data_IF_837752518296
#
_entry.id   IF_837752518296
#
_cell.length_a   1.000
_cell.length_b   1.000
_cell.length_c   1.000
_cell.angle_alpha   90.00
_cell.angle_beta   90.00
_cell.angle_gamma   90.00
#
_symmetry.space_group_name_H-M   'P 1'
#
loop_
_entity.id
_entity.type
_entity.pdbx_description
1 polymer ?
#
# COMPACT_ATOMS: atom_id res chain seq x y z
N UNK A 1 33.88 -10.16 -5.71
CA UNK A 1 33.14 -8.62 -5.81
C UNK A 1 32.14 -8.84 -6.86
N UNK A 2 30.76 -9.06 -6.53
CA UNK A 2 29.81 -9.26 -7.30
C UNK A 2 30.05 -7.67 -8.19
N UNK A 3 30.00 -7.99 -9.52
CA UNK A 3 28.97 -7.03 -10.35
C UNK A 3 28.37 -6.16 -9.65
N UNK A 4 28.44 -4.38 -9.76
CA UNK A 4 27.72 -3.26 -9.86
C UNK A 4 25.73 -3.61 -9.81
N UNK A 5 25.42 -3.86 -9.03
CA UNK A 5 23.57 -4.12 -8.92
C UNK A 5 23.06 -3.59 -10.36
N UNK A 6 23.71 -2.51 -10.52
CA UNK A 6 22.91 -1.45 -12.19
C UNK A 6 23.73 -2.38 -13.34
N UNK A 7 24.90 -2.95 -13.30
CA UNK A 7 25.29 -3.50 -14.47
C UNK A 7 24.56 -5.13 -14.75
N UNK A 8 24.24 -5.61 -13.28
CA UNK A 8 23.38 -6.45 -13.55
C UNK A 8 21.76 -6.26 -14.03
N UNK A 9 21.17 -5.80 -13.93
CA UNK A 9 19.68 -5.13 -14.19
C UNK A 9 19.98 -4.63 -15.78
N UNK A 10 20.99 -4.06 -16.18
CA UNK A 10 21.01 -3.88 -17.58
C UNK A 10 21.55 -5.40 -18.29
N UNK A 11 21.91 -6.16 -18.26
CA UNK A 11 22.42 -7.50 -18.70
C UNK A 11 20.72 -8.36 -18.84
N UNK A 12 20.14 -8.56 -17.64
CA UNK A 12 18.46 -8.70 -17.76
C UNK A 12 17.75 -8.27 -18.42
N UNK A 13 17.65 -6.60 -18.62
CA UNK A 13 17.03 -6.21 -20.06
C UNK A 13 17.30 -6.45 -21.32
N UNK A 14 18.71 -6.52 -21.49
CA UNK A 14 18.84 -6.83 -22.78
C UNK A 14 18.95 -7.91 -23.10
N UNK A 15 18.97 -9.22 -21.90
CA UNK A 15 18.33 -10.70 -22.40
C UNK A 15 16.91 -11.09 -22.57
N UNK A 16 15.95 -10.06 -21.67
CA UNK A 16 14.59 -9.96 -21.79
C UNK A 16 14.00 -10.07 -22.91
N UNK A 17 12.88 -11.15 -23.69
CA UNK A 17 11.91 -10.86 -24.91
C UNK A 17 11.30 -10.12 -24.46
N UNK A 18 10.34 -9.09 -25.68
CA UNK A 18 9.19 -8.53 -25.46
C UNK A 18 8.56 -9.20 -24.37
N UNK A 19 8.09 -10.51 -24.76
CA UNK A 19 6.81 -11.21 -24.14
C UNK A 19 7.37 -11.31 -23.00
N UNK A 20 8.61 -11.83 -22.46
CA UNK A 20 9.15 -11.57 -20.85
C UNK A 20 8.57 -10.17 -19.66
N UNK A 21 9.01 -9.42 -20.88
CA UNK A 21 9.27 -7.48 -20.57
C UNK A 21 7.23 -7.79 -19.91
N UNK A 22 6.69 -8.36 -20.75
CA UNK A 22 5.26 -7.75 -20.91
C UNK A 22 4.49 -8.78 -20.02
N UNK A 23 5.47 -10.16 -19.71
CA UNK A 23 4.83 -10.92 -18.50
C UNK A 23 5.19 -10.41 -17.31
N UNK A 24 6.31 -9.66 -16.83
CA UNK A 24 6.57 -9.03 -15.71
C UNK A 24 5.99 -8.15 -15.17
N UNK A 25 5.25 -7.49 -16.26
CA UNK A 25 4.12 -6.27 -16.24
C UNK A 25 2.32 -6.80 -15.89
N UNK A 26 2.85 -7.70 -15.73
CA UNK A 26 1.37 -8.51 -15.17
C UNK A 26 0.82 -9.17 -14.01
N UNK A 27 0.40 -9.42 -13.26
CA UNK A 27 -0.29 -10.50 -12.34
C UNK A 27 0.27 -12.06 -12.52
N UNK A 28 0.68 -13.10 -12.56
CA UNK A 28 0.20 -14.50 -12.35
C UNK A 28 -1.23 -14.95 -11.78
N UNK A 29 -0.92 -14.84 -10.45
CA UNK A 29 -2.05 -14.75 -9.80
C UNK A 29 -2.81 -13.51 -8.88
N UNK A 30 -3.78 -13.71 -7.52
CA UNK A 30 -4.16 -12.04 -6.93
C UNK A 30 -3.16 -11.41 -6.27
N UNK A 31 -2.12 -12.17 -5.99
CA UNK A 31 -0.95 -11.61 -4.89
C UNK A 31 0.48 -11.64 -5.25
N UNK A 32 0.73 -12.06 -6.23
CA UNK A 32 1.73 -11.99 -7.35
C UNK A 32 1.63 -11.92 -8.95
N UNK A 33 3.00 -11.49 -8.91
CA UNK A 33 3.30 -10.99 -10.67
C UNK A 33 4.43 -12.04 -11.47
N UNK A 34 4.70 -12.32 -12.55
CA UNK A 34 4.74 -13.68 -13.43
C UNK A 34 6.94 -13.51 -12.59
N UNK A 35 7.43 -14.87 -12.75
CA UNK A 35 8.77 -15.15 -12.42
C UNK A 35 9.02 -14.99 -14.24
N UNK A 36 10.55 -14.86 -14.44
CA UNK A 36 11.11 -15.74 -15.69
C UNK A 36 12.56 -16.29 -15.15
N UNK A 37 11.86 -17.58 -15.24
CA UNK A 37 12.86 -18.75 -14.57
C UNK A 37 14.06 -19.02 -15.25
N UNK A 38 14.15 -18.76 -16.83
CA UNK A 38 14.77 -18.64 -17.65
C UNK A 38 16.61 -18.13 -16.98
N UNK A 39 16.21 -16.90 -16.68
CA UNK A 39 17.07 -15.81 -16.03
C UNK A 39 17.17 -15.50 -14.59
N UNK A 40 16.39 -16.36 -14.07
CA UNK A 40 16.85 -16.20 -12.82
C UNK A 40 16.06 -15.11 -12.28
N UNK A 41 14.70 -14.44 -12.89
CA UNK A 41 14.07 -13.11 -12.47
C UNK A 41 12.91 -13.75 -11.61
N UNK A 42 12.82 -13.95 -9.69
CA UNK A 42 11.70 -14.31 -9.47
C UNK A 42 10.27 -13.89 -9.14
N UNK A 43 9.21 -14.32 -8.87
CA UNK A 43 7.97 -14.03 -8.83
C UNK A 43 7.91 -13.04 -7.64
N UNK A 44 7.55 -11.58 -8.12
CA UNK A 44 6.88 -10.25 -7.20
C UNK A 44 5.81 -10.84 -6.70
N UNK A 45 5.79 -10.77 -5.31
CA UNK A 45 4.48 -10.89 -4.23
C UNK A 45 4.65 -10.02 -3.37
N UNK A 46 3.26 -9.35 -3.45
CA UNK A 46 2.72 -8.47 -2.75
C UNK A 46 1.20 -8.54 -1.78
N UNK A 47 0.95 -8.22 -0.67
CA UNK A 47 0.33 -8.53 0.27
C UNK A 47 -0.40 -7.23 0.74
N UNK A 48 -1.88 -7.03 0.89
CA UNK A 48 -2.83 -5.78 1.94
C UNK A 48 -1.99 -5.91 3.13
N UNK A 49 -2.52 -4.94 4.32
CA UNK A 49 -2.40 -3.76 3.81
C UNK A 49 -2.86 -2.75 4.93
N UNK A 50 -2.70 -1.57 4.87
CA UNK A 50 -2.32 -0.41 6.02
C UNK A 50 -2.30 -0.86 7.61
N UNK A 51 -3.04 -1.76 7.97
CA UNK A 51 -3.18 -2.12 9.49
C UNK A 51 -2.77 -3.60 9.59
N UNK A 52 -1.78 -3.87 8.96
CA UNK A 52 -1.39 -5.68 8.72
C UNK A 52 -1.21 -6.42 7.65
N UNK A 53 -0.12 -6.84 7.70
CA UNK A 53 0.15 -8.20 6.41
C UNK A 53 -0.37 -8.87 6.29
N UNK A 54 -1.93 -9.45 5.45
CA UNK A 54 -2.71 -10.39 5.47
C UNK A 54 -2.63 -11.51 4.97
N UNK A 55 -1.14 -11.40 3.74
CA UNK A 55 -0.64 -12.77 2.70
C UNK A 55 -1.69 -12.31 1.93
N UNK A 56 -1.55 -13.74 1.11
CA UNK A 56 -2.26 -14.58 -0.35
C UNK A 56 -3.75 -14.75 0.19
N UNK A 57 -4.40 -14.77 1.79
CA UNK A 57 -5.80 -15.00 2.18
C UNK A 57 -6.58 -13.75 1.51
N UNK A 58 -7.90 -13.73 1.37
CA UNK A 58 -9.04 -12.98 0.88
C UNK A 58 -9.25 -12.35 2.29
N UNK A 59 -10.54 -11.30 2.20
CA UNK A 59 -11.23 -10.85 3.14
C UNK A 59 -11.67 -12.01 3.95
N UNK A 60 -10.56 -11.95 5.63
CA UNK A 60 -11.20 -12.74 6.65
C UNK A 60 -10.49 -13.84 6.52
N UNK A 61 -9.74 -14.19 5.55
CA UNK A 61 -9.37 -15.56 5.87
C UNK A 61 -7.67 -15.48 6.14
N UNK A 62 -6.60 -16.96 5.56
CA UNK A 62 -5.22 -16.29 5.56
C UNK A 62 -4.80 -16.71 6.97
N UNK A 63 -3.38 -16.55 7.20
CA UNK A 63 -2.51 -16.83 8.39
C UNK A 63 -3.05 -15.66 9.33
N UNK A 64 -2.92 -15.58 10.67
CA UNK A 64 -3.23 -15.04 11.55
C UNK A 64 -2.32 -13.38 11.62
N UNK A 65 -2.30 -12.58 11.69
CA UNK A 65 -1.63 -11.26 11.33
C UNK A 65 -1.48 -10.31 12.71
N UNK A 66 -0.41 -9.44 12.96
CA UNK A 66 -0.27 -8.59 13.85
C UNK A 66 -1.76 -7.29 12.98
N UNK A 67 -2.65 -6.64 13.76
CA UNK A 67 -3.14 -6.28 13.47
C UNK A 67 -3.23 -4.91 14.49
N UNK A 68 -2.45 -3.27 13.74
CA UNK A 68 -2.09 -2.36 14.27
C UNK A 68 -3.43 -1.12 14.06
N UNK A 69 -3.33 -0.58 15.36
CA UNK A 69 -4.59 0.86 15.01
C UNK A 69 -4.68 1.30 13.42
N UNK A 70 -6.17 1.38 13.17
CA UNK A 70 -6.16 1.97 11.33
C UNK A 70 -5.63 3.50 11.39
N UNK A 71 -5.64 3.56 10.17
CA UNK A 71 -4.57 4.86 9.84
C UNK A 71 -5.43 5.92 10.60
N UNK A 72 -6.68 6.50 10.95
CA UNK A 72 -7.44 7.58 11.40
C UNK A 72 -7.00 7.53 12.64
N UNK A 73 -6.67 6.57 13.33
CA UNK A 73 -6.11 6.05 14.65
C UNK A 73 -5.00 6.56 15.29
N UNK A 74 -4.07 6.36 13.77
CA UNK A 74 -2.58 6.85 13.74
C UNK A 74 -2.04 8.29 13.68
N UNK A 75 -3.12 8.70 12.82
CA UNK A 75 -3.00 10.11 12.32
C UNK A 75 -3.59 10.98 13.66
N UNK A 76 -4.18 10.34 14.43
CA UNK A 76 -4.54 11.03 15.64
C UNK A 76 -3.46 10.89 16.42
N UNK A 77 -2.31 10.13 16.92
CA UNK A 77 -1.37 10.17 17.33
C UNK A 77 -0.32 11.41 17.54
N UNK A 78 -0.18 12.03 15.89
CA UNK A 78 0.95 12.91 16.13
C UNK A 78 2.07 12.64 15.98
N UNK A 79 2.26 11.44 16.06
CA UNK A 79 3.95 10.18 16.69
C UNK A 79 4.36 9.77 15.46
N UNK A 80 5.51 10.50 15.05
CA UNK A 80 6.10 10.25 13.74
C UNK A 80 6.82 8.85 13.86
N UNK A 81 8.00 9.05 15.39
CA UNK A 81 8.76 7.75 15.52
C UNK A 81 8.28 6.47 15.95
N UNK A 82 6.47 6.46 16.56
CA UNK A 82 5.84 5.71 16.74
C UNK A 82 5.26 4.97 15.54
N UNK A 83 4.69 5.66 14.26
CA UNK A 83 4.09 5.21 13.22
C UNK A 83 5.60 4.07 12.34
N UNK A 84 7.22 4.96 12.35
CA UNK A 84 8.03 4.77 11.45
C UNK A 84 8.55 2.76 12.20
N UNK A 85 8.28 2.66 13.94
CA UNK A 85 8.61 1.62 14.58
C UNK A 85 7.74 0.93 14.30
N UNK A 86 6.17 0.81 13.94
CA UNK A 86 5.35 -0.08 13.98
C UNK A 86 5.70 -0.47 12.26
N UNK A 87 5.82 0.67 11.01
CA UNK A 87 6.55 0.10 9.76
C UNK A 87 7.63 -1.30 10.09
N UNK A 88 8.35 -0.82 10.90
CA UNK A 88 9.63 -2.13 10.75
C UNK A 88 8.77 -3.70 11.58
N UNK A 89 8.30 -2.88 11.91
CA UNK A 89 7.07 -4.59 12.65
C UNK A 89 6.19 -5.07 11.76
N UNK A 90 5.50 -4.15 10.69
CA UNK A 90 4.86 -4.47 9.78
C UNK A 90 5.83 -5.09 8.33
N UNK A 91 7.15 -5.23 8.18
CA UNK A 91 8.09 -5.50 7.42
C UNK A 91 8.62 -7.09 7.57
N UNK A 92 8.59 -6.75 9.02
CA UNK A 92 8.53 -8.52 9.77
C UNK A 92 7.36 -9.19 9.70
N UNK A 93 6.18 -9.05 9.57
CA UNK A 93 5.62 -9.86 8.98
C UNK A 93 4.98 -9.82 7.62
N UNK A 94 4.97 -9.08 7.05
CA UNK A 94 5.55 -8.87 5.46
C UNK A 94 6.09 -9.54 4.92
N UNK A 95 7.24 -10.47 5.74
CA UNK A 95 8.55 -11.38 5.50
C UNK A 95 7.86 -12.48 5.79
N UNK A 96 7.28 -12.09 7.02
CA UNK A 96 6.72 -14.00 7.31
C UNK A 96 5.21 -14.46 6.91
N UNK A 97 4.54 -13.61 5.95
CA UNK A 97 3.51 -13.55 4.50
C UNK A 97 4.57 -14.19 3.58
N UNK A 98 5.83 -14.09 3.51
CA UNK A 98 6.57 -14.45 2.24
C UNK A 98 6.19 -13.32 1.10
N UNK A 99 6.19 -12.15 1.50
CA UNK A 99 5.99 -10.95 0.68
C UNK A 99 6.94 -9.76 0.01
N UNK A 100 7.13 -9.60 -0.77
CA UNK A 100 8.28 -8.63 -0.91
C UNK A 100 7.79 -7.51 -0.43
N UNK A 101 6.38 -7.03 -0.82
CA UNK A 101 5.16 -5.83 -1.29
C UNK A 101 4.21 -5.40 -0.37
N UNK A 102 4.22 -4.52 1.06
CA UNK A 102 3.07 -4.61 1.74
C UNK A 102 2.46 -3.29 0.79
N UNK A 103 0.95 -3.45 0.64
CA UNK A 103 -0.36 -2.47 -0.27
C UNK A 103 -0.37 -1.63 0.38
N UNK A 104 0.44 -0.43 1.55
CA UNK A 104 0.13 0.46 2.27
C UNK A 104 1.49 1.50 2.21
N UNK A 105 1.30 2.81 2.76
CA UNK A 105 -0.09 3.32 3.59
C UNK A 105 -1.07 4.09 2.61
N UNK A 106 -2.50 3.83 2.99
CA UNK A 106 -3.58 4.82 2.23
C UNK A 106 -3.46 6.38 2.96
N UNK A 107 -3.87 7.04 1.78
CA UNK A 107 -3.40 8.67 1.95
C UNK A 107 -3.87 9.30 1.58
N UNK A 108 -5.11 8.91 0.93
CA UNK A 108 -6.62 9.94 0.79
C UNK A 108 -6.92 10.85 1.33
N UNK A 109 -7.36 11.36 0.89
CA UNK A 109 -7.68 12.94 2.08
C UNK A 109 -9.32 12.38 2.50
N UNK A 110 -9.28 13.00 4.08
CA UNK A 110 -11.07 12.89 4.27
C UNK A 110 -11.53 13.64 4.34
N UNK A 111 -11.91 13.87 2.73
CA UNK A 111 -12.75 15.26 2.10
C UNK A 111 -14.08 15.02 2.63
N UNK A 112 -14.84 14.04 3.02
CA UNK A 112 -16.22 14.30 3.79
C UNK A 112 -16.21 13.32 4.90
N UNK A 113 -16.64 13.31 6.32
CA UNK A 113 -16.84 12.54 6.87
C UNK A 113 -17.56 10.97 6.45
N UNK A 114 -18.03 11.06 5.28
CA UNK A 114 -18.62 9.95 4.55
C UNK A 114 -17.92 8.89 3.63
N UNK A 115 -16.93 8.79 3.96
CA UNK A 115 -15.66 8.58 3.49
C UNK A 115 -15.62 6.89 3.55
N UNK A 116 -15.82 6.14 3.09
CA UNK A 116 -16.57 4.61 3.53
C UNK A 116 -15.09 3.85 3.84
N UNK A 117 -13.62 4.41 3.20
CA UNK A 117 -12.06 4.45 3.73
C UNK A 117 -11.50 5.11 4.67
N UNK A 118 -12.27 6.34 5.18
CA UNK A 118 -11.43 7.14 6.09
C UNK A 118 -10.81 6.48 6.95
N UNK A 119 -11.03 5.41 7.39
CA UNK A 119 -10.93 4.56 9.14
C UNK A 119 -9.33 4.27 8.51
N UNK A 120 -8.62 3.67 7.51
CA UNK A 120 -7.74 3.44 6.60
C UNK A 120 -7.01 4.66 6.45
N UNK A 121 -7.16 5.15 6.29
CA UNK A 121 -6.57 7.06 6.11
C UNK A 121 -5.99 7.80 6.93
N UNK A 122 -5.51 8.54 6.83
CA UNK A 122 -4.74 9.63 8.01
C UNK A 122 -5.65 10.48 8.77
N UNK A 123 -5.60 11.39 7.59
CA UNK A 123 -6.12 12.81 7.93
C UNK A 123 -6.87 13.46 7.48
N UNK A 124 -7.98 14.83 7.20
CA UNK A 124 -8.24 15.72 5.96
C UNK A 124 -7.21 16.52 6.01
N UNK A 125 -5.83 16.84 6.65
CA UNK A 125 -5.01 17.62 7.01
C UNK A 125 -3.72 16.80 5.86
N UNK A 126 -3.05 17.78 4.65
CA UNK A 126 -2.28 16.89 3.99
C UNK A 126 -0.91 16.78 4.60
N UNK A 127 -0.43 17.49 5.07
CA UNK A 127 0.85 18.05 5.80
C UNK A 127 0.69 16.86 6.79
N UNK A 128 -0.36 16.60 7.72
CA UNK A 128 -0.13 15.43 8.44
C UNK A 128 -0.18 14.43 7.88
N UNK A 129 -0.94 14.10 6.72
CA UNK A 129 -1.15 12.42 6.19
C UNK A 129 0.06 12.08 5.28
N UNK A 130 0.63 13.24 4.81
CA UNK A 130 2.38 13.40 4.45
C UNK A 130 3.33 12.92 4.61
N UNK A 131 3.47 13.36 5.94
CA UNK A 131 4.72 13.17 7.06
C UNK A 131 4.33 11.93 8.01
N UNK A 132 3.13 11.22 8.12
CA UNK A 132 2.85 10.17 8.84
C UNK A 132 3.00 8.85 7.71
N UNK A 133 2.54 9.31 6.61
CA UNK A 133 2.98 8.29 5.35
C UNK A 133 4.63 8.39 5.33
N UNK A 134 5.14 9.34 5.20
CA UNK A 134 6.97 9.23 4.87
C UNK A 134 7.25 8.41 6.08
N UNK A 135 6.90 8.29 7.65
CA UNK A 135 7.16 7.99 8.73
C UNK A 135 6.85 6.21 8.48
N UNK A 136 6.07 5.99 8.09
CA UNK A 136 4.82 4.57 7.79
C UNK A 136 6.01 3.81 6.90
N UNK A 137 6.33 4.76 5.91
CA UNK A 137 7.26 4.21 4.36
C UNK A 137 8.59 3.88 4.88
N UNK A 138 9.76 4.69 5.70
CA UNK A 138 11.10 4.76 5.94
C UNK A 138 10.77 3.25 7.17
N UNK A 139 9.89 3.15 7.68
CA UNK A 139 9.98 2.40 8.51
C UNK A 139 10.01 0.58 7.99
N UNK A 140 8.75 0.74 6.79
CA UNK A 140 8.73 -0.30 6.06
C UNK A 140 9.81 -1.15 5.34
N UNK A 141 10.27 -0.19 4.82
CA UNK A 141 11.19 0.23 3.56
C UNK A 141 12.78 -0.19 4.45
N UNK A 142 12.93 0.23 5.34
CA UNK A 142 14.19 -0.04 6.58
C UNK A 142 14.21 -1.64 6.65
N UNK A 143 13.21 -2.54 6.62
CA UNK A 143 12.77 -3.84 6.85
C UNK A 143 13.39 -4.56 5.38
N UNK A 144 13.33 -3.93 4.63
CA UNK A 144 13.98 -4.30 3.03
C UNK A 144 12.23 -5.24 2.63
N UNK A 145 11.60 -4.13 3.03
CA UNK A 145 10.06 -4.64 2.28
C UNK A 145 9.66 -3.03 1.58
N UNK A 146 9.14 -3.29 0.27
CA UNK A 146 8.55 -2.41 -0.02
C UNK A 146 7.55 -1.91 0.13
N UNK A 147 6.66 -0.67 -0.05
CA UNK A 147 5.44 -0.07 0.06
C UNK A 147 5.36 0.74 -1.32
N UNK A 148 3.57 0.14 -1.04
CA UNK A 148 2.84 0.55 -2.47
C UNK A 148 1.71 1.78 -1.59
N UNK A 149 2.65 2.98 -1.82
CA UNK A 149 1.23 4.39 -1.10
C UNK A 149 0.58 4.61 -2.16
N UNK A 150 -0.97 4.36 -1.70
CA UNK A 150 -2.23 4.74 -2.07
C UNK A 150 -3.57 5.44 -1.83
N UNK A 151 -4.27 5.44 -2.64
CA UNK A 151 -4.20 5.30 -3.90
C UNK A 151 -4.47 7.12 -5.00
N UNK A 152 -3.52 6.99 -5.86
CA UNK A 152 -3.07 8.31 -6.31
C UNK A 152 -4.06 8.38 -8.27
N UNK A 153 -4.65 9.51 -7.48
CA UNK A 153 -5.13 10.07 -6.58
C UNK A 153 -6.82 10.39 -6.60
N UNK A 154 -7.44 11.07 -5.58
CA UNK A 154 -8.73 11.96 -5.28
C UNK A 154 -9.69 10.96 -5.42
N UNK A 155 -9.38 9.17 -4.91
CA UNK A 155 -10.02 8.22 -4.21
C UNK A 155 -10.89 8.26 -2.98
N UNK A 156 -11.71 9.46 -2.86
CA UNK A 156 -12.20 9.87 -1.42
C UNK A 156 -13.60 9.67 -1.28
N UNK A 157 -13.92 8.59 -2.27
CA UNK A 157 -15.43 8.27 -2.13
C UNK A 157 -16.00 6.84 -2.95
N UNK A 158 -16.01 5.84 -1.95
CA UNK A 158 -16.36 4.33 -2.80
C UNK A 158 -17.07 4.49 -3.43
N UNK A 159 -18.26 5.33 -3.48
CA UNK A 159 -19.64 5.70 -4.26
C UNK A 159 -18.76 5.88 -6.08
N UNK A 160 -19.25 4.78 -6.35
CA UNK A 160 -18.87 4.24 -8.21
C UNK A 160 -17.65 4.77 -8.39
N UNK A 161 -16.70 3.93 -7.46
CA UNK A 161 -15.20 4.72 -7.49
C UNK A 161 -14.54 4.26 -8.73
N UNK A 162 -15.11 2.99 -9.15
CA UNK A 162 -14.83 2.26 -10.93
C UNK A 162 -15.19 3.40 -11.82
N UNK A 163 -15.85 4.31 -11.88
CA UNK A 163 -16.79 4.99 -12.90
C UNK A 163 -16.50 6.68 -12.68
N UNK A 164 -16.93 7.40 -11.44
CA UNK A 164 -16.94 8.19 -10.82
C UNK A 164 -15.70 9.35 -11.53
N UNK A 165 -16.03 10.35 -11.86
CA UNK A 165 -15.42 11.59 -11.89
C UNK A 165 -14.47 12.72 -10.96
N UNK A 166 -13.88 12.20 -10.43
CA UNK A 166 -13.33 13.53 -9.24
C UNK A 166 -12.80 15.06 -9.63
N UNK A 167 -13.44 15.65 -10.36
CA UNK A 167 -13.32 17.24 -10.75
C UNK A 167 -12.63 17.89 -10.00
N UNK A 168 -10.98 18.14 -9.90
CA UNK A 168 -10.57 19.19 -8.90
C UNK A 168 -9.88 19.99 -9.76
N UNK A 169 -10.09 21.09 -9.22
CA UNK A 169 -9.55 22.56 -9.33
C UNK A 169 -7.53 22.24 -9.25
N UNK A 170 -6.74 22.84 -10.27
CA UNK A 170 -5.66 22.26 -10.09
C UNK A 170 -4.83 23.11 -8.92
N UNK A 171 -5.31 23.70 -8.09
CA UNK A 171 -4.71 24.87 -6.77
C UNK A 171 -5.39 23.44 -6.05
N UNK A 172 -6.07 22.79 -5.82
CA UNK A 172 -6.52 21.78 -4.79
C UNK A 172 -6.12 20.72 -5.16
N UNK A 173 -5.86 20.16 -6.16
CA UNK A 173 -5.07 19.12 -6.35
C UNK A 173 -3.58 19.34 -5.99
N UNK A 174 -3.13 19.95 -6.25
CA UNK A 174 -1.90 20.07 -5.67
C UNK A 174 -1.31 21.00 -4.51
N UNK A 175 -2.52 21.77 -3.93
CA UNK A 175 -2.36 21.57 -2.29
C UNK A 175 -2.65 20.74 -1.11
N UNK A 176 -3.92 20.20 -1.77
CA UNK A 176 -4.61 18.93 -0.96
C UNK A 176 -4.62 17.87 -1.56
N UNK A 177 -4.81 17.23 -2.51
CA UNK A 177 -4.85 15.81 -2.67
C UNK A 177 -3.25 15.37 -3.57
N UNK A 178 -2.80 15.56 -3.69
CA UNK A 178 -1.84 15.57 -4.08
C UNK A 178 -0.10 15.52 -3.37
N UNK A 179 -0.66 16.62 -2.18
CA UNK A 179 0.68 17.01 -1.23
C UNK A 179 0.82 15.87 -0.44
N UNK A 180 -0.17 15.23 -0.06
CA UNK A 180 0.16 13.72 0.94
C UNK A 180 1.73 12.86 0.29
N UNK A 181 1.56 12.31 -1.18
CA UNK A 181 2.01 11.55 -2.21
C UNK A 181 3.24 12.88 -2.69
N UNK A 182 3.31 13.62 -2.69
CA UNK A 182 4.87 14.32 -3.16
C UNK A 182 5.63 14.77 -2.24
N UNK A 183 4.55 15.12 -0.64
CA UNK A 183 5.92 14.51 0.97
C UNK A 183 6.45 13.31 0.92
N UNK A 184 5.50 12.08 0.78
CA UNK A 184 5.64 10.88 0.86
C UNK A 184 6.97 9.87 0.05
N UNK A 185 6.91 10.66 -1.42
CA UNK A 185 7.61 10.85 -2.48
C UNK A 185 9.48 11.58 -1.78
N UNK A 186 8.87 12.34 -1.73
CA UNK A 186 10.29 13.26 -1.41
C UNK A 186 10.90 13.41 0.04
N UNK A 187 10.49 12.85 1.11
CA UNK A 187 10.89 12.42 2.47
C UNK A 187 10.68 11.04 2.52
N UNK A 188 10.68 10.02 1.95
CA UNK A 188 10.68 8.33 2.29
C UNK A 188 10.81 7.44 1.15
N UNK A 189 10.49 8.01 -0.53
CA UNK A 189 10.94 7.66 -1.98
C UNK A 189 10.21 5.94 -1.25
N UNK A 190 8.94 6.03 -1.92
CA UNK A 190 7.88 4.64 -1.77
C UNK A 190 8.45 4.03 -3.15
N UNK A 191 8.82 2.80 -2.91
CA UNK A 191 9.03 1.98 -3.87
C UNK A 191 7.87 1.36 -5.02
N UNK A 192 6.69 1.84 -4.53
CA UNK A 192 5.42 1.39 -5.08
C UNK A 192 4.82 2.74 -5.09
N UNK A 193 3.77 2.89 -6.11
CA UNK A 193 2.38 3.74 -5.64
C UNK A 193 1.70 3.11 -6.74
N UNK A 194 0.49 3.36 -5.81
CA UNK A 194 -1.12 2.56 -6.40
C UNK A 194 -1.67 3.41 -7.24
N UNK A 195 -2.08 3.33 -8.75
CA UNK A 195 -2.80 4.38 -9.48
C UNK A 195 -4.63 4.40 -9.01
N UNK A 196 -5.46 5.65 -8.71
CA UNK A 196 -6.56 4.84 -7.93
C UNK A 196 -7.52 4.24 -8.99
N UNK A 197 -8.69 3.95 -8.63
CA UNK A 197 -9.99 3.42 -9.88
C UNK A 197 -10.30 4.32 -10.41
N UNK A 198 -10.59 5.83 -9.86
CA UNK A 198 -11.35 7.08 -10.78
C UNK A 198 -10.99 7.77 -11.68
N UNK A 199 -11.63 8.40 -12.62
CA UNK A 199 -11.04 9.39 -12.89
C UNK A 199 -10.73 10.56 -12.17
N UNK A 200 -9.44 11.84 -12.88
CA UNK A 200 -9.17 12.64 -12.62
C UNK A 200 -9.50 13.55 -13.19
N UNK A 201 -10.16 15.05 -13.55
CA UNK A 201 -10.28 15.66 -14.50
C UNK A 201 -10.78 14.78 -16.19
N UNK A 202 -11.56 13.84 -15.79
CA UNK A 202 -11.81 13.20 -17.49
C UNK A 202 -11.06 12.19 -17.56
N UNK A 203 -10.22 11.43 -17.36
CA UNK A 203 -9.15 10.98 -17.57
C UNK A 203 -8.82 9.36 -16.22
N UNK A 204 -9.06 8.22 -16.52
CA UNK A 204 -8.69 7.57 -15.15
C UNK A 204 -7.54 7.66 -15.07
N UNK A 205 -7.08 7.56 -13.67
CA UNK A 205 -5.80 8.46 -12.97
C UNK A 205 -4.67 6.93 -13.40
N UNK A 206 -5.14 5.85 -13.84
CA UNK A 206 -4.11 4.68 -14.45
C UNK A 206 -3.67 5.32 -15.85
N UNK A 207 -4.22 6.25 -16.35
CA UNK A 207 -3.80 6.34 -17.71
C UNK A 207 -3.48 7.85 -18.43
N UNK A 208 -3.68 8.72 -17.15
CA UNK A 208 -3.30 9.70 -16.58
C UNK A 208 -1.56 10.07 -16.88
N UNK A 209 -1.43 10.55 -18.21
CA UNK A 209 0.02 10.86 -18.52
C UNK A 209 0.74 12.04 -17.60
N UNK A 210 -0.13 12.98 -17.77
CA UNK A 210 0.10 13.72 -16.65
C UNK A 210 0.34 13.99 -15.46
N UNK A 211 -0.60 12.93 -14.35
CA UNK A 211 -0.40 12.62 -13.24
C UNK A 211 0.61 11.53 -13.25
N UNK A 212 0.71 10.72 -13.75
CA UNK A 212 1.96 9.24 -13.49
C UNK A 212 3.14 9.60 -14.72
N UNK A 213 3.26 10.57 -15.29
CA UNK A 213 4.48 10.96 -15.90
C UNK A 213 4.92 12.07 -15.44
N UNK A 214 3.94 13.43 -15.99
CA UNK A 214 4.83 14.60 -15.99
C UNK A 214 5.17 14.86 -13.97
N UNK A 215 3.93 15.16 -13.59
CA UNK A 215 3.84 15.19 -12.10
C UNK A 215 5.00 14.22 -11.31
N UNK A 216 4.74 13.15 -11.23
CA UNK A 216 5.10 11.68 -10.26
C UNK A 216 6.76 11.69 -10.73
N UNK A 217 6.78 11.55 -12.17
CA UNK A 217 8.49 11.53 -12.53
C UNK A 217 8.89 12.78 -12.70
N UNK A 218 8.22 13.74 -13.75
CA UNK A 218 9.57 14.41 -14.07
C UNK A 218 9.59 15.37 -13.32
N UNK A 219 8.38 15.86 -12.24
CA UNK A 219 8.28 17.37 -11.38
C UNK A 219 8.95 16.50 -10.10
N UNK A 220 8.79 15.00 -9.72
CA UNK A 220 8.59 14.42 -8.38
C UNK A 220 9.99 14.26 -7.93
N UNK A 221 10.33 12.92 -9.51
CA UNK A 221 11.58 12.43 -9.54
C UNK A 221 10.86 10.91 -8.94
N UNK A 222 10.04 10.76 -9.01
CA UNK A 222 9.75 9.16 -8.61
C UNK A 222 10.47 8.13 -9.40
N UNK A 223 10.84 7.31 -8.74
CA UNK A 223 11.65 6.37 -9.63
C UNK A 223 10.88 4.79 -9.30
N UNK A 224 10.13 4.73 -8.34
CA UNK A 224 9.75 3.24 -7.93
C UNK A 224 8.50 2.89 -8.97
N UNK A 225 7.78 2.01 -9.06
CA UNK A 225 6.61 1.45 -9.98
C UNK A 225 5.41 1.68 -9.43
N UNK A 226 4.49 2.15 -10.81
CA UNK A 226 3.10 2.40 -11.16
C UNK A 226 2.11 0.98 -10.50
N UNK A 227 1.68 0.83 -9.88
CA UNK A 227 0.69 -0.57 -9.98
C UNK A 227 -0.49 -0.29 -10.15
N UNK A 228 -1.37 -1.02 -11.05
CA UNK A 228 -2.87 -0.38 -10.31
C UNK A 228 -3.57 -0.87 -9.33
N UNK A 229 -4.52 -0.26 -9.41
CA UNK A 229 -5.48 -1.17 -8.02
C UNK A 229 -6.14 -1.75 -8.88
N UNK A 230 -6.74 -3.37 -8.01
CA UNK A 230 -6.76 -4.52 -8.42
C UNK A 230 -8.41 -4.15 -9.61
N UNK A 231 -8.37 -4.53 -10.26
CA UNK A 231 -9.05 -4.43 -11.58
C UNK A 231 -9.10 -3.29 -11.95
N UNK A 232 -8.89 -1.83 -11.81
CA UNK A 232 -8.43 -1.06 -12.36
C UNK A 232 -8.18 -0.21 -13.79
N UNK A 233 -7.20 -0.96 -13.59
CA UNK A 233 -7.01 -1.54 -15.65
C UNK A 233 -8.06 -1.20 -16.84
N UNK A 234 -8.26 -0.67 -17.82
CA UNK A 234 -8.88 -0.37 -18.46
C UNK A 234 -8.80 -0.30 -20.29
N UNK A 235 -7.84 0.04 -20.49
CA UNK A 235 -6.77 0.02 -21.82
C UNK A 235 -5.29 -0.18 -22.01
N UNK A 236 -4.99 -0.38 -22.77
CA UNK A 236 -3.56 -1.37 -23.06
C UNK A 236 -2.43 0.20 -23.42
N UNK A 237 -2.34 0.62 -24.54
CA UNK A 237 -1.91 1.19 -24.95
C UNK A 237 -1.76 2.80 -24.12
N UNK A 238 -3.11 3.46 -23.78
CA UNK A 238 -2.98 4.27 -23.01
C UNK A 238 -2.62 4.62 -21.36
N UNK A 239 -2.34 3.00 -21.07
CA UNK A 239 -2.00 3.28 -19.45
C UNK A 239 -0.45 2.90 -19.95
N UNK A 240 0.54 1.95 -20.47
CA UNK A 240 1.53 1.83 -20.99
C UNK A 240 2.15 3.32 -21.71
N UNK A 241 1.70 4.18 -22.30
CA UNK A 241 1.50 5.31 -22.38
C UNK A 241 1.61 6.00 -21.20
N UNK A 242 1.02 6.19 -20.43
CA UNK A 242 1.17 7.23 -19.23
C UNK A 242 1.94 6.94 -18.22
N UNK A 243 2.61 5.66 -18.51
CA UNK A 243 3.72 5.60 -16.81
C UNK A 243 3.61 4.52 -15.95
N UNK A 244 2.28 3.38 -15.98
CA UNK A 244 1.88 2.02 -15.71
C UNK A 244 2.63 1.38 -15.74
N UNK A 245 2.96 0.47 -14.79
CA UNK A 245 4.37 -0.36 -14.76
C UNK A 245 3.46 -2.28 -14.54
N UNK A 246 2.60 -1.95 -13.86
CA UNK A 246 2.04 -3.32 -13.45
C UNK A 246 0.88 -3.56 -13.62
N UNK A 247 -0.01 -4.39 -13.76
CA UNK A 247 -1.56 -4.57 -14.24
C UNK A 247 -1.80 -5.37 -13.21
N UNK A 248 -3.09 -5.61 -12.16
CA UNK A 248 -2.88 -6.08 -11.27
C UNK A 248 -4.54 -6.39 -10.85
N UNK A 249 -5.02 -7.80 -10.72
CA UNK A 249 -4.53 -8.83 -10.58
C UNK A 249 -4.48 -9.62 -11.44
N UNK A 250 -3.89 -10.95 -11.65
CA UNK A 250 -4.35 -12.22 -12.26
C UNK A 250 -3.28 -11.53 -13.75
N UNK A 251 -3.10 -13.14 -14.81
CA UNK A 251 -2.90 -12.82 -16.27
C UNK A 251 -3.12 -11.48 -16.71
N UNK A 252 -3.27 -10.50 -16.58
CA UNK A 252 -3.88 -9.68 -17.24
C UNK A 252 -4.87 -9.58 -18.39
N UNK A 253 -5.53 -8.62 -18.20
CA UNK A 253 -6.78 -8.17 -19.45
C UNK A 253 -5.90 -7.28 -20.84
N UNK A 254 -5.73 -6.10 -19.94
CA UNK A 254 -4.76 -5.34 -21.03
C UNK A 254 -2.84 -5.20 -21.13
N UNK A 255 -2.58 -6.00 -20.26
CA UNK A 255 -0.98 -6.48 -20.15
C UNK A 255 -0.52 -7.69 -20.25
N UNK A 256 0.59 -8.14 -20.41
CA UNK A 256 0.66 -9.61 -20.93
C UNK A 256 0.30 -9.77 -22.60
N UNK A 257 -0.20 -10.79 -23.17
CA UNK A 257 -0.41 -10.52 -24.64
C UNK A 257 -0.66 -9.50 -25.40
N UNK A 258 -1.89 -8.67 -24.70
CA UNK A 258 -2.68 -7.51 -25.40
C UNK A 258 -1.31 -6.23 -25.60
N UNK A 259 -0.01 -5.99 -24.38
CA UNK A 259 0.80 -5.23 -24.28
C UNK A 259 1.54 -5.76 -25.31
N UNK A 260 2.24 -7.16 -25.63
CA UNK A 260 3.13 -7.68 -27.43
C UNK A 260 2.37 -7.39 -28.15
N UNK A 261 1.15 -7.64 -28.20
CA UNK A 261 0.45 -6.99 -29.56
C UNK A 261 0.63 -5.46 -29.73
N UNK A 262 0.35 -4.56 -28.73
CA UNK A 262 0.84 -3.08 -28.97
C UNK A 262 1.60 -2.74 -29.43
N UNK A 263 2.74 -3.14 -28.64
CA UNK A 263 4.47 -2.80 -29.48
C UNK A 263 4.81 -3.71 -30.45
N UNK A 264 4.54 -4.71 -30.83
CA UNK A 264 4.33 -4.65 -32.36
C UNK A 264 3.85 -4.19 -33.32
N UNK A 265 2.79 -3.51 -32.79
CA UNK A 265 1.81 -2.73 -34.01
C UNK A 265 2.46 -0.93 -34.15
N UNK A 266 3.60 -0.91 -32.87
CA UNK A 266 3.85 0.00 -32.86
C UNK A 266 2.70 1.54 -32.44
N UNK A 267 1.94 1.25 -31.46
CA UNK A 267 1.15 1.64 -30.13
C UNK A 267 1.64 2.08 -29.42
N UNK A 268 2.89 1.47 -28.48
CA UNK A 268 3.26 1.42 -27.66
C UNK A 268 5.09 1.37 -28.00
N UNK A 269 5.66 2.67 -27.76
CA UNK A 269 7.29 2.39 -27.80
C UNK A 269 7.87 1.02 -26.87
N UNK A 270 8.57 0.25 -27.76
CA UNK A 270 9.64 -0.46 -26.69
C UNK A 270 10.21 0.12 -25.88
N UNK A 271 10.85 1.14 -25.79
CA UNK A 271 11.56 2.39 -24.53
C UNK A 271 10.60 2.16 -23.67
N UNK A 272 9.45 2.40 -23.10
CA UNK A 272 8.41 2.39 -22.22
C UNK A 272 8.40 0.99 -21.83
N UNK A 273 8.06 0.01 -22.67
CA UNK A 273 8.55 -1.71 -21.92
C UNK A 273 9.53 -1.85 -21.22
N UNK A 274 10.68 -1.38 -21.98
CA UNK A 274 12.15 -1.28 -21.00
C UNK A 274 12.06 -0.60 -20.18
N UNK A 275 11.41 0.30 -19.98
CA UNK A 275 11.81 1.42 -18.81
C UNK A 275 11.03 0.92 -17.67
N UNK A 276 9.58 0.02 -17.97
CA UNK A 276 8.70 -0.51 -16.87
C UNK A 276 9.61 -1.84 -15.93
N UNK A 277 10.15 -2.92 -17.63
CA UNK A 277 10.58 -3.39 -17.07
C UNK A 277 12.05 -3.50 -15.93
N UNK A 278 12.57 -2.42 -16.29
CA UNK A 278 13.93 -1.78 -15.66
C UNK A 278 13.26 -1.68 -14.35
N UNK A 279 12.43 -0.80 -14.02
CA UNK A 279 11.72 -0.47 -12.16
C UNK A 279 11.19 -1.88 -11.70
N UNK A 280 10.83 -2.74 -12.41
CA UNK A 280 10.40 -4.39 -12.12
C UNK A 280 11.73 -4.75 -11.22
N UNK A 281 12.53 -4.78 -11.83
CA UNK A 281 13.77 -5.85 -11.40
C UNK A 281 14.00 -4.50 -10.58
N UNK A 282 14.18 -3.52 -10.67
CA UNK A 282 14.88 -2.44 -9.70
C UNK A 282 14.33 -2.85 -8.26
N UNK A 283 12.94 -2.84 -8.54
CA UNK A 283 12.27 -3.29 -7.11
C UNK A 283 12.46 -4.93 -6.73
N UNK A 284 12.32 -5.67 -7.12
CA UNK A 284 13.06 -7.26 -6.83
C UNK A 284 14.59 -7.10 -6.55
N UNK A 285 15.39 -6.14 -6.59
CA UNK A 285 16.45 -6.31 -5.69
C UNK A 285 16.42 -5.55 -4.93
N UNK A 286 15.54 -3.84 -5.00
CA UNK A 286 15.70 -3.12 -3.51
C UNK A 286 15.05 -4.23 -2.39
N UNK A 287 13.78 -5.40 -2.82
CA UNK A 287 13.51 -6.33 -1.48
C UNK A 287 14.45 -7.63 -1.42
N UNK A 288 15.68 -7.46 -1.96
CA UNK A 288 16.64 -8.41 -2.08
C UNK A 288 16.05 -9.91 -2.56
N UNK A 289 14.51 -9.70 -3.37
CA UNK A 289 14.18 -10.92 -3.98
C UNK A 289 15.35 -11.68 -4.66
N UNK A 290 16.10 -11.08 -5.45
CA UNK A 290 17.04 -12.29 -5.96
C UNK A 290 17.62 -13.51 -5.02
N UNK A 291 18.22 -12.70 -4.20
CA UNK A 291 18.98 -13.36 -3.39
C UNK A 291 17.75 -14.16 -2.14
N UNK A 292 16.80 -13.96 -1.74
CA UNK A 292 15.88 -14.85 -1.27
C UNK A 292 14.29 -14.49 -1.56
N UNK A 293 14.13 -15.47 -2.44
CA UNK A 293 12.40 -14.86 -3.25
C UNK A 293 11.91 -15.20 -2.87
N UNK A 294 11.92 -16.00 -1.09
CA UNK A 294 10.88 -16.02 -0.40
C UNK A 294 9.84 -17.23 -0.25
N UNK A 295 10.51 -18.66 -1.38
CA UNK A 295 9.32 -19.45 -1.68
C UNK A 295 9.12 -20.21 -0.93
N UNK A 296 8.62 -20.16 0.54
CA UNK A 296 8.20 -20.78 1.78
C UNK A 296 6.66 -20.59 1.53
N UNK A 297 6.36 -21.17 2.55
CA UNK A 297 5.06 -21.12 3.29
C UNK A 297 4.57 -20.02 4.05
N UNK A 298 3.48 -19.62 4.20
CA UNK A 298 3.38 -18.58 5.20
C UNK A 298 3.08 -18.80 6.45
N UNK A 299 3.94 -17.93 7.79
CA UNK A 299 4.15 -18.27 9.35
C UNK A 299 3.54 -16.95 9.76
N UNK A 300 2.76 -17.41 10.96
CA UNK A 300 2.19 -16.51 11.94
C UNK A 300 3.92 -15.97 12.22
N UNK A 301 3.73 -14.04 12.89
CA UNK A 301 5.04 -13.92 13.89
C UNK A 301 4.33 -13.18 14.72
N UNK A 302 4.22 -14.09 15.83
CA UNK A 302 3.57 -13.26 16.98
C UNK A 302 4.73 -13.18 18.25
N UNK A 303 5.14 -11.90 18.03
CA UNK A 303 6.62 -11.40 18.43
C UNK A 303 5.69 -10.29 19.95
N UNK A 304 5.77 -10.78 21.07
CA UNK A 304 5.56 -10.01 22.73
C UNK A 304 6.16 -8.59 22.05
N UNK A 305 6.80 -8.14 21.59
CA UNK A 305 7.54 -6.66 20.97
C UNK A 305 6.61 -6.01 20.30
N UNK A 306 5.95 -7.40 19.39
CA UNK A 306 4.68 -6.45 18.26
C UNK A 306 3.60 -6.11 19.12
N UNK A 307 3.36 -6.70 19.98
CA UNK A 307 1.93 -6.71 20.80
C UNK A 307 1.79 -5.84 21.56
N UNK A 308 3.20 -5.29 22.24
CA UNK A 308 3.54 -4.23 23.53
C UNK A 308 3.47 -3.47 21.97
N UNK A 309 3.90 -3.02 21.26
CA UNK A 309 3.97 -1.85 20.13
C UNK A 309 2.64 -1.49 19.42
N UNK A 310 2.15 -2.49 19.59
CA UNK A 310 0.35 -2.35 18.77
C UNK A 310 -0.59 -1.71 20.16
N UNK A 311 -0.30 -2.00 21.15
CA UNK A 311 -0.89 -1.35 22.62
C UNK A 311 -0.19 -0.11 22.79
N UNK A 312 0.57 0.19 22.53
CA UNK A 312 1.35 1.81 22.63
C UNK A 312 0.78 2.47 21.68
N UNK A 313 0.67 2.22 20.52
CA UNK A 313 -0.04 2.80 19.16
C UNK A 313 -1.18 2.88 19.51
N UNK A 314 -2.41 1.64 20.25
CA UNK A 314 -3.43 2.17 20.72
C UNK A 314 -3.76 2.82 21.83
N UNK A 315 -3.13 2.92 22.54
CA UNK A 315 -3.14 4.19 23.66
C UNK A 315 -2.95 5.22 23.34
N UNK A 316 -1.65 5.58 22.25
CA UNK A 316 -1.11 6.83 21.81
C UNK A 316 -2.68 7.44 20.88
N UNK A 317 -3.25 6.54 20.37
CA UNK A 317 -4.26 7.36 19.28
C UNK A 317 -6.13 7.28 19.93
N UNK A 318 -5.69 7.33 21.41
CA UNK A 318 -6.86 7.61 21.72
C UNK A 318 -7.19 9.13 22.24
N UNK A 319 -7.97 10.08 21.89
CA UNK A 319 -8.57 11.21 21.94
C UNK A 319 -9.22 11.65 23.22
N UNK A 320 -9.11 11.81 23.40
CA UNK A 320 -9.76 12.66 25.27
C UNK A 320 -11.11 13.53 24.32
N UNK A 321 -11.87 13.74 23.98
CA UNK A 321 -12.54 14.53 23.18
C UNK A 321 -13.40 15.60 24.60
N UNK A 322 -13.95 14.99 25.75
CA UNK A 322 -14.49 15.55 26.52
C UNK A 322 -14.14 14.87 27.95
N UNK A 323 -14.04 15.69 29.32
CA UNK A 323 -13.66 15.08 30.59
C UNK A 323 -13.96 16.23 31.92
N UNK A 324 -15.50 15.94 32.39
CA UNK A 324 -15.34 17.06 33.05
C UNK A 324 -15.46 15.93 34.73
N UNK A 325 -13.93 16.22 34.66
CA UNK A 325 -13.27 15.11 36.13
C UNK A 325 -13.82 14.05 36.69
N UNK A 326 -14.00 13.09 35.14
CA UNK A 326 -14.55 11.65 35.69
C UNK A 326 -13.17 10.74 35.43
N UNK A 327 -12.62 11.33 34.63
CA UNK A 327 -11.76 10.36 33.53
C UNK A 327 -10.56 11.20 34.49
N UNK A 328 -9.28 10.12 35.31
CA UNK A 328 -9.12 8.36 35.07
C UNK A 328 -10.22 8.43 36.26
N UNK A 329 -10.92 7.02 36.01
CA UNK A 329 -11.50 6.00 37.09
C UNK A 329 -10.49 6.09 38.52
N UNK A 330 -11.17 6.42 39.37
CA UNK A 330 -10.37 5.84 40.69
C UNK A 330 -11.26 4.09 40.60
N UNK A 331 -10.14 3.42 40.17
CA UNK A 331 -10.54 1.89 40.48
C UNK A 331 -10.63 1.47 41.78
N UNK A 332 -10.29 1.93 43.08
CA UNK A 332 -10.33 1.03 44.22
C UNK A 332 -12.14 1.84 44.84
N UNK A 333 -12.67 2.99 44.19
CA UNK A 333 -13.50 3.66 44.76
C UNK A 333 -14.88 3.01 44.06
N UNK A 334 -14.51 2.03 43.29
CA UNK A 334 -15.53 1.43 42.18
C UNK A 334 -16.21 0.58 42.55
N UNK A 335 -17.35 0.18 43.34
CA UNK A 335 -18.02 -1.30 44.10
C UNK A 335 -18.62 -1.63 42.77
N UNK A 336 -19.37 -0.95 42.09
CA UNK A 336 -20.03 -1.90 41.11
C UNK A 336 -19.76 -0.88 39.29
N UNK A 337 -19.80 -1.62 38.71
CA UNK A 337 -19.03 -1.05 37.14
C UNK A 337 -20.26 -1.66 36.15
N UNK A 338 -21.08 -0.67 35.96
CA UNK A 338 -21.96 -1.30 34.40
C UNK A 338 -21.62 -1.06 32.83
N UNK A 339 -20.91 -2.12 32.29
CA UNK A 339 -20.17 -2.04 30.75
C UNK A 339 -21.35 -2.50 29.88
N UNK A 340 -21.93 -1.44 28.93
CA UNK A 340 -23.11 -1.24 28.19
C UNK A 340 -22.39 -0.67 27.02
N UNK A 341 -22.99 -1.65 25.92
CA UNK A 341 -23.22 -1.73 24.43
C UNK A 341 -22.28 -2.35 23.36
N UNK A 342 -22.60 -3.62 22.38
CA UNK A 342 -22.18 -4.70 21.66
C UNK A 342 -20.75 -4.46 21.82
N UNK A 343 -19.99 -3.80 21.01
CA UNK A 343 -18.64 -3.06 20.70
C UNK A 343 -17.91 -3.64 22.01
N UNK A 344 -18.75 -3.32 23.62
CA UNK A 344 -17.70 -3.95 24.51
C UNK A 344 -17.49 -5.52 24.72
N UNK A 345 -18.49 -6.11 24.25
CA UNK A 345 -18.43 -7.44 24.20
C UNK A 345 -17.35 -8.26 22.85
N UNK A 346 -17.71 -7.07 21.91
CA UNK A 346 -16.88 -7.91 20.56
C UNK A 346 -15.76 -6.75 20.19
N UNK A 347 -15.01 -6.28 20.07
CA UNK A 347 -14.12 -5.33 20.02
C UNK A 347 -14.06 -5.13 18.39
N UNK A 348 -14.25 -3.87 18.44
CA UNK A 348 -14.05 -3.28 16.78
C UNK A 348 -12.66 -3.08 16.41
N UNK A 349 -12.12 -4.12 15.99
CA UNK A 349 -10.47 -4.05 16.05
C UNK A 349 -10.05 -3.21 14.87
N UNK A 350 -10.76 -3.47 13.56
CA UNK A 350 -10.35 -2.92 12.19
C UNK A 350 -11.52 -2.64 11.26
N UNK A 351 -11.68 -1.79 10.65
CA UNK A 351 -11.97 -1.50 9.50
C UNK A 351 -12.49 -2.98 8.37
N UNK A 352 -13.65 -2.52 7.57
CA UNK A 352 -13.37 -3.82 6.74
C UNK A 352 -13.18 -3.76 5.28
N UNK A 353 -13.04 -4.39 4.34
CA UNK A 353 -12.47 -4.63 3.03
C UNK A 353 -11.34 -4.67 2.65
N UNK A 354 -10.18 -4.49 1.97
CA UNK A 354 -8.83 -4.78 1.87
C UNK A 354 -8.09 -4.85 3.07
N UNK A 355 -8.38 -4.06 3.72
CA UNK A 355 -7.67 -3.91 4.98
C UNK A 355 -8.11 -4.79 6.27
N UNK A 356 -9.15 -5.73 6.06
CA UNK A 356 -9.51 -6.68 6.91
C UNK A 356 -8.92 -8.24 6.82
N UNK A 357 -7.96 -8.54 8.09
CA UNK A 357 -6.95 -9.33 8.27
C UNK A 357 -7.88 -10.39 9.38
N UNK A 358 -7.13 -11.73 9.70
CA UNK A 358 -7.30 -12.56 10.96
C UNK A 358 -6.76 -11.65 11.83
N UNK A 359 -7.11 -11.06 12.71
CA UNK A 359 -5.81 -10.86 14.22
C UNK A 359 -5.13 -12.03 14.77
N UNK A 360 -3.86 -12.06 15.23
CA UNK A 360 -3.15 -12.87 15.90
C UNK A 360 -4.03 -12.98 17.49
N UNK A 361 -4.45 -11.53 18.37
CA UNK A 361 -5.40 -11.60 19.62
C UNK A 361 -6.32 -10.58 19.04
N UNK A 362 -7.61 -11.14 19.82
CA UNK A 362 -8.70 -10.02 20.27
C UNK A 362 -8.98 -10.11 21.27
N UNK A 363 -9.14 -8.92 22.14
CA UNK A 363 -9.80 -8.79 23.22
C UNK A 363 -10.40 -7.87 23.33
N UNK A 364 -11.83 -8.27 24.22
CA UNK A 364 -12.92 -7.12 24.26
C UNK A 364 -12.67 -6.50 25.32
N UNK A 365 -13.04 -5.03 25.13
CA UNK A 365 -13.17 -4.18 26.59
C UNK A 365 -13.49 -4.66 27.56
N UNK A 366 -14.58 -5.16 27.54
CA UNK A 366 -15.50 -6.23 28.60
C UNK A 366 -14.64 -7.43 29.05
N UNK A 367 -13.45 -8.08 28.35
CA UNK A 367 -12.97 -9.03 28.68
C UNK A 367 -11.12 -8.30 29.52
N UNK A 368 -11.22 -7.12 28.94
CA UNK A 368 -9.97 -6.11 29.30
C UNK A 368 -10.48 -5.77 31.18
N UNK A 369 -11.62 -5.38 31.10
CA UNK A 369 -11.83 -4.76 32.33
C UNK A 369 -12.17 -5.81 33.34
N UNK A 370 -12.57 -7.01 33.27
CA UNK A 370 -12.84 -8.15 33.53
C UNK A 370 -11.60 -8.88 33.97
#
# INVERSE_FOLDING_TARGET
MGEPATDCIDALLADLTVEEKAALMTGRGIWDANPVERLGIPALRVTDGPNGARGAGLVGTGTPALCIPCGSALGATWDRNLVEELGAALAAETRARACHVLLAPTVNIHRTPLGGRNFECYSEDPVLTGRTAAAFIRGVQGGGVGTTIKHFVANDSEFERNSIDSVVPDRALREVYLRPFEIAVSEAEPWGLMGSYNRVNGTFACENRWLLTEVLRDEWGFDGIVVTDWFAAKSTAAMAGSGLDLEMPGAGRFYGPALVAAVEAGEVDGALLDAAARRLLTLLERTGAFDDPLDRPEVELDEPAHRALARRASAGSMVLYRNEGVLPFDAESIATLAVIGPNAADAMLMGGGSAALVPQHATSPLEAIT
#
